data_IF_772539001262
#
_entry.id   IF_772539001262
#
_cell.length_a   1.000
_cell.length_b   1.000
_cell.length_c   1.000
_cell.angle_alpha   90.00
_cell.angle_beta   90.00
_cell.angle_gamma   90.00
#
_symmetry.space_group_name_H-M   'P 1'
#
loop_
_entity.id
_entity.type
_entity.pdbx_description
1 polymer ?
#
# COMPACT_ATOMS: atom_id res chain seq x y z
N UNK A 1 13.54 10.64 15.77
CA UNK A 1 13.31 10.08 14.36
C UNK A 1 12.28 10.71 13.91
N UNK A 2 12.56 11.94 13.06
CA UNK A 2 11.63 12.75 12.40
C UNK A 2 10.47 11.36 11.20
N UNK A 3 9.43 11.75 12.19
CA UNK A 3 8.45 11.16 11.42
C UNK A 3 8.46 11.04 9.94
N UNK A 4 9.29 9.94 9.43
CA UNK A 4 9.33 9.31 7.90
C UNK A 4 7.81 9.54 7.18
N UNK A 5 6.89 9.01 7.93
CA UNK A 5 5.17 9.18 7.17
C UNK A 5 4.85 10.54 6.77
N UNK A 6 5.28 11.56 7.43
CA UNK A 6 4.68 12.65 6.38
C UNK A 6 4.90 13.22 5.32
N UNK A 7 6.12 12.43 4.86
CA UNK A 7 6.24 12.76 3.56
C UNK A 7 5.46 12.26 2.42
N UNK A 8 4.73 11.02 2.95
CA UNK A 8 3.92 10.20 1.84
C UNK A 8 2.72 10.97 2.68
N UNK A 9 2.12 10.96 3.32
CA UNK A 9 0.73 11.15 3.79
C UNK A 9 0.09 12.23 2.87
N UNK A 10 0.33 13.46 2.18
CA UNK A 10 0.08 13.86 0.97
C UNK A 10 -0.76 12.94 -0.06
N UNK A 11 0.19 12.22 -0.55
CA UNK A 11 0.23 11.28 -1.55
C UNK A 11 -0.87 10.21 -1.58
N UNK A 12 -0.76 9.50 -0.01
CA UNK A 12 -1.68 8.29 0.38
C UNK A 12 -3.42 8.75 0.57
N UNK A 13 -3.05 10.48 1.05
CA UNK A 13 -4.71 10.66 1.41
C UNK A 13 -5.26 11.10 0.12
N UNK A 14 -4.59 11.29 -1.15
CA UNK A 14 -5.08 11.72 -2.55
C UNK A 14 -5.17 10.53 -3.04
N UNK A 15 -4.72 9.32 -2.70
CA UNK A 15 -4.73 8.11 -3.61
C UNK A 15 -5.92 7.22 -2.91
N UNK A 16 -6.29 7.47 -2.22
CA UNK A 16 -7.07 6.46 -0.65
C UNK A 16 -8.85 7.81 -0.73
N UNK A 17 -8.56 8.65 -1.33
CA UNK A 17 -10.10 9.99 -0.84
C UNK A 17 -9.98 9.51 0.31
N UNK A 18 -10.08 9.70 1.54
CA UNK A 18 -10.48 9.70 2.74
C UNK A 18 -10.64 10.88 3.39
N UNK A 19 -11.81 11.38 3.79
CA UNK A 19 -12.07 12.07 5.06
C UNK A 19 -10.83 12.33 5.62
N UNK A 20 -10.44 13.68 6.16
CA UNK A 20 -9.29 14.46 7.22
C UNK A 20 -9.49 14.22 8.29
N UNK A 21 -10.44 13.18 9.13
CA UNK A 21 -10.57 12.96 10.11
C UNK A 21 -10.05 11.51 10.64
N UNK A 22 -9.43 11.04 9.68
CA UNK A 22 -8.51 9.31 9.71
C UNK A 22 -7.18 9.33 10.12
N UNK A 23 -6.55 10.49 10.41
CA UNK A 23 -5.21 10.69 10.42
C UNK A 23 -4.31 9.36 11.02
N UNK A 24 -5.26 8.84 12.18
CA UNK A 24 -4.41 7.83 13.08
C UNK A 24 -4.37 6.47 12.49
N UNK A 25 -5.26 5.90 11.32
CA UNK A 25 -5.21 5.42 10.44
C UNK A 25 -4.46 5.06 9.07
N UNK A 26 -4.31 6.60 8.99
CA UNK A 26 -3.19 6.93 7.61
C UNK A 26 -1.88 6.83 8.50
N UNK A 27 -1.90 7.16 9.31
CA UNK A 27 -0.37 7.38 10.13
C UNK A 27 0.28 5.94 10.00
N UNK A 28 -0.99 4.92 10.63
CA UNK A 28 -0.47 3.32 10.74
C UNK A 28 -0.10 2.66 9.57
N UNK A 29 -0.90 2.68 8.74
CA UNK A 29 -0.92 2.12 7.69
C UNK A 29 0.52 2.42 6.30
N UNK A 30 1.01 3.86 6.27
CA UNK A 30 2.15 4.25 5.94
C UNK A 30 3.14 3.70 6.78
N UNK A 31 3.29 4.11 7.71
CA UNK A 31 4.49 3.36 8.83
C UNK A 31 4.53 1.89 8.60
N UNK A 32 3.27 1.10 8.36
CA UNK A 32 3.68 -0.15 7.52
C UNK A 32 3.69 -0.94 6.32
N UNK A 33 3.60 0.30 5.59
CA UNK A 33 3.81 0.23 4.25
C UNK A 33 5.43 0.71 3.99
N UNK A 34 5.93 1.60 4.71
CA UNK A 34 7.33 2.08 4.93
C UNK A 34 8.72 0.61 5.46
N UNK A 35 7.90 0.04 6.35
CA UNK A 35 8.36 -1.09 6.75
C UNK A 35 8.51 -2.43 5.60
N UNK A 36 7.21 -2.67 4.99
CA UNK A 36 7.74 -3.80 3.93
C UNK A 36 7.56 -3.55 2.93
N UNK A 37 7.95 -2.23 2.45
CA UNK A 37 9.04 -1.92 1.04
C UNK A 37 9.98 -1.85 1.40
N UNK A 38 11.05 -1.28 2.73
CA UNK A 38 12.21 -1.56 3.17
C UNK A 38 12.64 -2.72 2.92
N UNK A 39 11.68 -3.39 3.82
CA UNK A 39 12.00 -5.31 3.99
C UNK A 39 11.60 -6.03 2.62
N UNK A 40 11.08 -5.31 1.74
CA UNK A 40 11.62 -5.78 0.27
C UNK A 40 12.61 -5.58 -0.57
N UNK A 41 12.62 -4.23 -0.54
CA UNK A 41 14.33 -3.58 -0.60
C UNK A 41 15.78 -4.32 -0.61
N UNK A 42 15.67 -4.64 1.05
CA UNK A 42 16.76 -5.11 1.79
C UNK A 42 17.71 -3.72 1.47
N UNK A 43 18.98 -4.29 1.08
CA UNK A 43 20.05 -4.14 1.25
C UNK A 43 20.32 -2.92 -0.30
N UNK A 44 19.14 -3.03 -1.19
CA UNK A 44 19.09 -2.59 -1.94
C UNK A 44 18.16 -1.22 -2.67
N UNK A 45 18.67 0.15 -2.98
CA UNK A 45 17.74 0.96 -3.16
C UNK A 45 17.05 1.64 -4.24
N UNK A 46 16.43 2.03 -4.37
CA UNK A 46 15.58 2.61 -5.66
C UNK A 46 15.61 4.38 -5.84
N UNK A 47 15.44 4.47 -6.95
CA UNK A 47 14.95 6.15 -7.04
C UNK A 47 14.06 6.73 -6.06
N UNK A 48 14.10 7.85 -5.24
CA UNK A 48 12.99 8.27 -4.46
C UNK A 48 11.73 8.37 -4.83
N UNK A 49 11.52 8.18 -5.84
CA UNK A 49 10.18 9.01 -7.24
C UNK A 49 9.63 7.42 -6.69
N UNK A 50 10.37 6.28 -7.01
CA UNK A 50 9.74 5.10 -6.86
C UNK A 50 9.87 4.89 -5.70
N UNK A 51 10.50 4.63 -4.73
CA UNK A 51 9.98 4.98 -3.27
C UNK A 51 8.60 5.18 -2.95
N UNK A 52 8.50 6.20 -3.46
CA UNK A 52 7.46 7.36 -2.75
C UNK A 52 6.22 6.59 -3.21
N UNK A 53 6.14 6.23 -4.54
CA UNK A 53 5.18 5.49 -5.44
C UNK A 53 4.91 3.86 -4.40
N UNK A 54 5.66 3.17 -4.26
CA UNK A 54 5.74 2.10 -4.52
C UNK A 54 5.00 1.98 -2.70
N UNK A 55 5.85 3.16 -2.05
CA UNK A 55 5.09 3.20 -0.29
C UNK A 55 3.42 3.80 -0.45
N UNK A 56 2.92 4.34 -1.00
CA UNK A 56 1.94 5.02 -1.59
C UNK A 56 0.82 4.10 -1.76
N UNK A 57 1.28 3.27 -2.73
CA UNK A 57 -0.27 2.02 -3.44
C UNK A 57 -0.13 0.81 -2.11
N UNK A 58 0.95 0.66 -1.40
CA UNK A 58 1.22 -0.18 -0.32
C UNK A 58 0.20 0.33 0.77
N UNK A 59 0.49 1.59 1.09
CA UNK A 59 -0.38 1.94 2.12
C UNK A 59 -2.08 2.05 2.09
N UNK A 60 -2.07 2.23 0.60
CA UNK A 60 -3.38 2.45 0.10
C UNK A 60 -4.26 0.73 -0.12
N UNK A 61 -3.44 0.19 -0.46
CA UNK A 61 -3.85 -1.51 -0.31
C UNK A 61 -4.10 -2.27 1.42
N UNK A 62 -3.38 -1.23 2.07
CA UNK A 62 -3.60 -2.05 3.43
C UNK A 62 -4.62 -1.30 4.35
N UNK A 63 -4.82 0.49 3.76
CA UNK A 63 -6.17 0.53 4.27
C UNK A 63 -7.44 0.46 3.68
N UNK A 64 -7.32 -0.09 2.40
CA UNK A 64 -8.60 -0.39 1.50
C UNK A 64 -9.16 -2.42 1.97
N UNK A 65 -7.93 -3.14 2.21
CA UNK A 65 -7.82 -4.19 3.10
C UNK A 65 -8.47 -4.51 4.19
N UNK A 66 -8.59 -3.49 5.05
CA UNK A 66 -9.04 -3.43 6.47
C UNK A 66 -10.30 -3.06 6.26
N UNK A 67 -10.82 -2.45 5.14
CA UNK A 67 -12.38 -2.34 5.37
C UNK A 67 -12.86 -3.37 4.43
N UNK A 68 -12.27 -4.26 3.73
CA UNK A 68 -12.84 -5.16 3.14
C UNK A 68 -12.71 -6.50 3.60
N UNK A 69 -11.63 -6.39 5.03
CA UNK A 69 -11.86 -7.48 6.29
C UNK A 69 -13.18 -7.55 7.41
N UNK A 70 -13.65 -5.95 7.02
CA UNK A 70 -14.28 -5.92 8.15
C UNK A 70 -16.17 -5.89 6.96
N UNK A 71 -15.83 -6.37 5.61
CA UNK A 71 -17.02 -6.50 5.04
C UNK A 71 -17.94 -5.12 4.91
N UNK A 72 -17.09 -4.12 4.50
CA UNK A 72 -17.40 -2.74 4.18
C UNK A 72 -16.71 -2.47 2.88
N UNK A 73 -17.16 -3.06 1.92
CA UNK A 73 -17.25 -2.58 0.29
C UNK A 73 -18.49 -2.24 -0.44
N UNK A 74 -19.00 -0.99 0.35
CA UNK A 74 -20.33 -0.88 -0.46
C UNK A 74 -20.59 -0.35 -2.19
N UNK A 75 -20.69 -1.72 -2.57
CA UNK A 75 -20.81 -1.83 -4.22
C UNK A 75 -22.27 -1.07 -4.44
N UNK A 76 -22.31 0.14 -5.32
CA UNK A 76 -23.85 0.79 -5.11
C UNK A 76 -24.66 0.18 -5.57
N UNK A 77 -25.02 -1.51 -6.04
CA UNK A 77 -26.14 -2.14 -6.38
C UNK A 77 -26.44 -2.96 -5.55
N UNK A 78 -26.19 -2.88 -4.19
CA UNK A 78 -26.44 -3.69 -3.12
C UNK A 78 -26.10 -5.48 -3.29
N UNK A 79 -25.44 -5.91 -4.20
CA UNK A 79 -24.77 -7.04 -4.48
C UNK A 79 -23.50 -7.15 -3.04
N UNK A 80 -23.32 -8.24 -2.89
CA UNK A 80 -21.79 -7.86 -1.59
C UNK A 80 -21.05 -9.42 -2.60
N UNK A 81 -20.95 -9.35 -3.29
CA UNK A 81 -19.93 -9.90 -3.65
C UNK A 81 -18.72 -10.39 -3.20
N UNK A 82 -18.08 -11.52 -2.82
CA UNK A 82 -16.76 -12.04 -1.91
C UNK A 82 -15.81 -11.69 -2.91
N UNK A 83 -15.11 -10.47 -2.98
CA UNK A 83 -13.99 -9.75 -3.56
C UNK A 83 -12.71 -11.04 -2.75
N UNK A 84 -11.90 -11.53 -3.70
CA UNK A 84 -10.21 -12.03 -2.92
C UNK A 84 -9.65 -11.11 -2.73
N UNK A 85 -9.89 -10.68 -1.61
CA UNK A 85 -8.26 -9.76 -1.26
C UNK A 85 -7.09 -10.60 -0.97
N UNK A 86 -6.03 -10.19 -1.98
CA UNK A 86 -4.81 -10.80 -1.85
C UNK A 86 -4.50 -10.44 -0.54
N UNK A 87 -4.13 -11.71 0.42
CA UNK A 87 -3.24 -11.27 1.58
C UNK A 87 -1.57 -11.19 1.82
N UNK A 88 -1.69 -10.69 0.43
CA UNK A 88 -0.33 -10.39 0.16
C UNK A 88 -0.21 -8.58 0.25
N UNK A 89 0.65 -8.12 1.15
CA UNK A 89 0.82 -6.33 1.59
C UNK A 89 1.35 -6.05 0.52
N UNK A 90 2.14 -6.75 -0.18
CA UNK A 90 3.23 -6.53 -1.64
C UNK A 90 2.89 -6.57 -2.80
N UNK A 91 1.30 -6.71 -2.95
CA UNK A 91 1.02 -7.25 -4.49
C UNK A 91 1.03 -6.31 -5.54
N UNK A 92 0.91 -4.42 -4.94
CA UNK A 92 0.79 -3.40 -5.56
C UNK A 92 2.37 -3.24 -6.18
N UNK A 93 3.04 -3.74 -4.94
CA UNK A 93 4.76 -3.04 -5.12
C UNK A 93 5.42 -4.22 -5.81
N UNK A 94 4.98 -5.19 -6.17
CA UNK A 94 5.94 -5.86 -6.63
C UNK A 94 6.39 -5.46 -8.70
N UNK A 95 4.80 -5.20 -8.83
CA UNK A 95 5.40 -4.74 -10.47
C UNK A 95 5.89 -3.61 -10.58
N UNK A 96 5.75 -2.96 -9.71
CA UNK A 96 6.91 -1.71 -9.45
C UNK A 96 8.10 -1.94 -9.74
N UNK A 97 8.35 -2.09 -8.37
CA UNK A 97 10.09 -3.01 -8.29
C UNK A 97 10.55 -3.61 -9.18
N UNK A 98 9.79 -4.25 -9.74
CA UNK A 98 9.93 -5.55 -11.00
C UNK A 98 10.37 -4.53 -12.00
N UNK A 99 9.80 -3.07 -12.61
CA UNK A 99 9.55 -2.19 -13.07
C UNK A 99 11.38 -1.38 -13.24
N UNK A 100 11.31 -0.93 -11.60
CA UNK A 100 12.52 -0.28 -11.33
C UNK A 100 13.91 -1.57 -11.40
N UNK A 101 13.67 -2.72 -12.03
CA UNK A 101 15.11 -3.78 -12.20
C UNK A 101 15.25 -4.26 -10.51
N UNK A 102 14.41 -4.21 -9.71
CA UNK A 102 14.46 -5.08 -8.63
C UNK A 102 13.44 -6.31 -8.75
N UNK A 103 14.08 -7.87 -8.92
CA UNK A 103 13.27 -9.36 -8.90
C UNK A 103 13.46 -9.36 -7.67
N UNK A 104 12.39 -8.56 -6.55
CA UNK A 104 11.78 -9.21 -5.41
C UNK A 104 10.47 -9.84 -5.48
N UNK A 105 10.12 -10.58 -5.02
CA UNK A 105 8.48 -11.41 -4.94
C UNK A 105 9.39 -12.21 -6.18
N UNK A 106 9.07 -13.84 -5.29
CA UNK A 106 9.06 -14.68 -6.07
C UNK A 106 7.96 -15.24 -7.19
N UNK A 107 8.48 -15.18 -8.55
CA UNK A 107 7.70 -15.15 -9.62
C UNK A 107 6.62 -16.08 -9.65
N UNK A 108 5.32 -15.60 -9.01
CA UNK A 108 4.19 -16.31 -9.47
C UNK A 108 3.82 -16.32 -10.74
N UNK A 109 4.23 -17.36 -11.56
CA UNK A 109 4.26 -17.77 -12.62
C UNK A 109 2.58 -17.60 -12.36
N UNK A 110 1.43 -16.95 -13.64
CA UNK A 110 -0.19 -17.52 -13.55
C UNK A 110 -0.18 -18.36 -14.58
#
# INVERSE_FOLDING_TARGET
MADDWTNYEAAVRDEINVPTDDDDRVRRVIQAAIGYVRGALGDRNVGKEVMADCVTSCAADLYNSRDARLGVMSVGDGTLEPFRVSSDPLRSVWPKLNAAGILTGSVVIA
#
